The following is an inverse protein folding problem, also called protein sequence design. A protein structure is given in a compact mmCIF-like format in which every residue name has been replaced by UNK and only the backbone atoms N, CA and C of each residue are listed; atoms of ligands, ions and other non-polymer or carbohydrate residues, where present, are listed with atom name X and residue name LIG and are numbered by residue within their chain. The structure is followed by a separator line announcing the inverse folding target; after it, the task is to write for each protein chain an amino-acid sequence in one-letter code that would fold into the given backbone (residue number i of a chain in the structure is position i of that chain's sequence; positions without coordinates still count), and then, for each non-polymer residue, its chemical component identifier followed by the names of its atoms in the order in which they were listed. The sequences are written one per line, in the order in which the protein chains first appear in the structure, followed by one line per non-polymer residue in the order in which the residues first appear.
data_IF_786744210711
#
_entry.id   IF_786744210711
#
_cell.length_a   1.000
_cell.length_b   1.000
_cell.length_c   1.000
_cell.angle_alpha   90.00
_cell.angle_beta   90.00
_cell.angle_gamma   90.00
#
_symmetry.space_group_name_H-M   'P 1'
#
loop_
_entity.id
_entity.type
_entity.pdbx_description
1 polymer ?
#
# COMPACT_ATOMS: atom_id res chain seq x y z
N UNK A 1 5.70 -15.88 8.68
CA UNK A 1 6.41 -14.94 7.61
C UNK A 1 6.85 -13.83 8.76
N UNK A 2 8.39 -13.46 8.57
CA UNK A 2 8.68 -12.53 9.32
C UNK A 2 8.84 -11.09 8.51
N UNK A 3 8.41 -10.21 9.69
CA UNK A 3 8.37 -8.73 8.83
C UNK A 3 9.97 -8.26 8.95
N UNK A 4 10.42 -7.83 7.30
CA UNK A 4 11.58 -7.55 6.97
C UNK A 4 11.55 -6.09 6.91
N UNK A 5 12.26 -4.96 7.18
CA UNK A 5 12.49 -3.78 6.59
C UNK A 5 11.34 -2.86 7.16
N UNK A 6 10.66 -3.14 7.97
CA UNK A 6 9.53 -2.29 8.54
C UNK A 6 9.47 -0.91 8.33
N UNK A 7 8.56 -0.23 7.15
CA UNK A 7 8.83 0.98 6.82
C UNK A 7 7.85 2.05 7.76
N UNK A 8 8.16 2.83 8.52
CA UNK A 8 7.54 3.55 9.54
C UNK A 8 7.98 5.24 8.76
N UNK A 9 6.35 5.65 7.85
CA UNK A 9 6.08 6.70 7.77
C UNK A 9 5.52 7.16 8.39
N UNK A 10 5.36 8.68 8.68
CA UNK A 10 4.14 9.63 9.04
C UNK A 10 3.51 10.11 7.82
N UNK A 11 3.74 10.25 6.87
CA UNK A 11 3.53 10.85 5.93
C UNK A 11 3.01 10.21 4.62
N UNK A 12 1.94 10.18 4.43
CA UNK A 12 1.56 9.35 2.76
C UNK A 12 2.53 9.83 1.34
N UNK A 13 3.22 11.08 1.38
CA UNK A 13 4.04 11.13 0.62
C UNK A 13 5.87 10.51 0.80
N UNK A 14 6.14 9.99 1.99
CA UNK A 14 7.15 9.04 1.91
C UNK A 14 7.00 7.59 1.38
N UNK A 15 6.06 7.42 1.82
CA UNK A 15 5.30 6.05 0.65
C UNK A 15 5.29 6.68 -0.57
N UNK A 16 4.78 6.91 -1.05
CA UNK A 16 4.74 7.61 -2.32
C UNK A 16 6.36 7.20 -3.35
N UNK A 17 7.14 7.95 -2.22
CA UNK A 17 8.24 8.62 -2.82
C UNK A 17 8.89 7.14 -2.24
N UNK A 18 9.08 6.13 -1.60
CA UNK A 18 9.69 4.76 -1.52
C UNK A 18 8.76 3.83 -2.93
N UNK A 19 7.76 4.08 -3.31
CA UNK A 19 7.85 3.39 -4.46
C UNK A 19 7.88 3.86 -5.91
N UNK A 20 8.03 5.26 -6.20
CA UNK A 20 9.05 5.32 -6.93
C UNK A 20 10.20 5.15 -7.48
N UNK A 21 10.79 4.91 -5.79
CA UNK A 21 12.30 4.52 -5.72
C UNK A 21 12.59 2.77 -5.94
N UNK A 22 11.81 2.42 -5.34
CA UNK A 22 11.75 0.51 -5.32
C UNK A 22 10.64 -0.11 -6.29
N UNK A 23 9.19 0.21 -6.15
CA UNK A 23 8.23 -0.85 -6.76
C UNK A 23 8.30 -1.41 -8.05
N UNK A 24 9.27 -1.19 -9.35
CA UNK A 24 9.99 -1.77 -10.08
C UNK A 24 11.08 -3.53 -9.54
N UNK A 25 11.60 -2.90 -8.94
CA UNK A 25 12.37 -3.92 -8.50
C UNK A 25 12.83 -4.22 -7.13
N UNK A 26 12.00 -4.24 -6.24
CA UNK A 26 11.35 -4.59 -4.59
C UNK A 26 10.07 -5.57 -5.01
N UNK A 27 10.35 -6.83 -4.14
CA UNK A 27 9.45 -8.06 -4.48
C UNK A 27 8.18 -7.39 -3.06
N UNK A 28 9.02 -7.28 -2.05
CA UNK A 28 7.36 -6.62 -0.67
C UNK A 28 8.04 -5.41 0.11
N UNK A 29 7.35 -5.31 1.11
CA UNK A 29 7.87 -4.34 1.77
C UNK A 29 6.47 -4.44 3.31
N UNK A 30 6.92 -3.68 4.11
CA UNK A 30 6.34 -4.05 5.51
C UNK A 30 6.04 -2.70 5.88
N UNK A 31 4.27 -1.89 5.89
CA UNK A 31 4.07 -0.57 6.09
C UNK A 31 3.42 -0.18 7.46
N UNK A 32 4.43 0.30 8.76
CA UNK A 32 3.49 0.60 10.16
C UNK A 32 2.33 1.47 9.82
N UNK A 33 1.11 1.10 10.27
CA UNK A 33 -0.55 1.59 9.79
C UNK A 33 -0.92 1.55 11.17
N UNK A 34 -2.17 2.64 11.00
CA UNK A 34 -3.38 1.41 11.96
C UNK A 34 -4.69 1.51 11.13
N UNK A 35 -5.89 0.89 11.04
CA UNK A 35 -7.26 1.01 10.79
C UNK A 35 -7.87 1.83 10.68
N UNK A 36 -8.47 1.69 12.43
CA UNK A 36 -9.48 2.11 12.88
C UNK A 36 -8.93 3.62 13.85
N UNK A 37 -8.15 3.13 14.97
CA UNK A 37 -7.96 4.17 15.79
C UNK A 37 -6.52 4.67 15.81
N UNK A 38 -6.17 6.06 15.65
CA UNK A 38 -4.27 6.07 15.38
C UNK A 38 -3.92 5.72 16.90
N UNK A 39 -2.91 4.84 17.50
CA UNK A 39 -2.57 4.90 18.63
C UNK A 39 -1.58 6.27 19.37
N UNK A 40 -1.89 6.20 20.64
CA UNK A 40 -1.88 7.30 21.31
C UNK A 40 -0.37 7.96 21.04
N UNK A 41 0.51 7.24 20.86
CA UNK A 41 2.08 7.34 20.53
C UNK A 41 2.59 7.01 19.63
N UNK A 42 1.46 7.25 18.56
CA UNK A 42 1.86 6.68 17.31
C UNK A 42 2.73 7.81 16.58
N UNK A 43 4.39 8.09 16.20
CA UNK A 43 4.95 8.20 15.01
C UNK A 43 5.42 7.38 14.52
N UNK A 44 5.67 7.55 12.95
CA UNK A 44 5.86 6.46 12.01
C UNK A 44 4.86 5.42 11.42
N UNK A 45 3.61 5.76 11.50
CA UNK A 45 2.30 5.25 10.79
C UNK A 45 1.48 5.43 10.35
N UNK A 46 0.72 5.24 8.68
CA UNK A 46 -0.11 5.52 8.24
C UNK A 46 -1.20 5.08 8.74
N UNK A 47 -2.54 5.72 7.86
CA UNK A 47 -3.69 5.53 8.13
C UNK A 47 -3.50 4.22 6.34
N UNK A 48 -4.60 3.51 6.94
CA UNK A 48 -4.78 2.06 6.46
C UNK A 48 -5.25 2.55 5.40
N UNK A 49 -5.65 3.80 4.91
CA UNK A 49 -6.98 4.28 3.61
C UNK A 49 -5.51 4.40 2.34
N UNK A 50 -4.44 5.20 3.01
CA UNK A 50 -3.15 6.08 2.28
C UNK A 50 -2.44 4.69 1.80
N UNK A 51 -2.06 3.29 2.47
CA UNK A 51 -0.89 2.39 2.52
C UNK A 51 -1.53 1.80 0.97
N UNK A 52 -3.03 1.19 1.40
CA UNK A 52 -3.72 0.31 0.33
C UNK A 52 -3.98 1.70 -1.51
N UNK A 53 -4.13 2.74 -1.01
CA UNK A 53 -4.39 3.56 -2.38
C UNK A 53 -3.04 3.73 -2.93
N UNK A 54 -1.69 4.29 -1.98
CA UNK A 54 -0.55 4.28 -2.89
C UNK A 54 -0.02 2.53 -3.22
N UNK A 55 -0.56 1.92 -2.69
CA UNK A 55 -0.22 0.42 -3.27
C UNK A 55 -0.88 0.25 -4.71
N UNK A 56 -2.16 0.50 -4.58
CA UNK A 56 -3.21 0.74 -5.81
C UNK A 56 -2.24 1.47 -7.32
N UNK A 57 -2.07 2.55 -6.75
CA UNK A 57 -1.19 3.37 -7.59
C UNK A 57 -0.07 2.93 -8.29
N UNK A 58 0.54 2.30 -7.79
CA UNK A 58 1.73 1.41 -8.20
C UNK A 58 1.49 0.11 -8.62
N UNK A 59 0.46 -0.31 -8.49
CA UNK A 59 -0.09 -2.07 -9.19
C UNK A 59 0.43 -2.91 -7.80
N UNK A 60 0.45 -2.48 -6.63
CA UNK A 60 1.02 -3.52 -5.82
C UNK A 60 -0.29 -3.85 -4.74
N UNK A 61 -0.22 -4.83 -4.09
CA UNK A 61 -1.32 -5.14 -3.43
C UNK A 61 -1.21 -5.51 -1.63
N UNK A 62 -1.79 -5.03 -1.02
CA UNK A 62 -2.21 -5.59 0.36
C UNK A 62 -2.34 -7.01 0.90
N UNK A 63 -1.35 -7.70 1.66
CA UNK A 63 -1.68 -9.15 2.04
C UNK A 63 -1.90 -9.62 3.48
N UNK A 64 -0.53 -9.92 4.04
CA UNK A 64 -0.65 -10.48 5.16
C UNK A 64 -0.40 -8.90 6.50
N UNK A 65 -0.91 -9.04 7.51
CA UNK A 65 -1.63 -8.25 8.27
C UNK A 65 -1.10 -8.97 9.50
N UNK A 66 -0.11 -8.15 10.10
CA UNK A 66 0.64 -8.37 11.49
C UNK A 66 0.79 -7.47 12.61
N UNK A 67 0.02 -7.25 13.75
CA UNK A 67 0.32 -6.74 14.90
C UNK A 67 1.30 -6.53 15.74
N UNK A 68 1.64 -4.86 15.47
CA UNK A 68 2.90 -4.46 16.54
C UNK A 68 2.95 -4.28 18.14
N UNK A 69 3.42 -5.06 18.70
CA UNK A 69 4.00 -4.61 20.16
C UNK A 69 3.31 -3.43 20.77
N UNK A 70 3.47 -2.16 20.10
CA UNK A 70 3.08 -1.02 19.76
C UNK A 70 1.90 -0.19 20.11
N UNK A 71 0.90 -1.29 19.65
CA UNK A 71 -0.50 -1.06 18.85
C UNK A 71 -0.65 -0.48 17.41
N UNK A 72 0.12 -0.72 16.84
CA UNK A 72 0.54 -0.42 15.36
C UNK A 72 0.23 -1.94 14.84
N UNK A 73 0.00 -1.50 13.18
CA UNK A 73 -0.11 -2.34 12.36
C UNK A 73 0.90 -2.65 11.70
N UNK A 74 1.19 -3.73 11.12
CA UNK A 74 2.41 -4.23 10.02
C UNK A 74 1.94 -4.86 8.83
N UNK A 75 1.42 -4.26 7.43
CA UNK A 75 0.96 -4.49 6.56
C UNK A 75 1.71 -4.85 5.46
N UNK A 76 2.06 -5.79 5.19
CA UNK A 76 2.97 -6.63 3.89
C UNK A 76 2.75 -6.09 2.62
N UNK A 77 2.97 -5.28 1.47
CA UNK A 77 2.94 -4.81 0.37
C UNK A 77 3.52 -6.05 -0.47
N UNK A 78 3.00 -6.41 -1.77
CA UNK A 78 3.50 -6.67 -3.02
C UNK A 78 3.40 -6.60 -4.24
N UNK A 79 3.93 -6.30 -5.11
CA UNK A 79 3.37 -6.37 -6.50
C UNK A 79 2.38 -7.75 -7.26
N UNK A 80 1.32 -7.17 -7.32
CA UNK A 80 0.24 -7.74 -7.84
C UNK A 80 0.42 -9.13 -9.27
N UNK A 81 -0.01 -10.02 -8.85
CA UNK A 81 0.29 -11.18 -10.08
C UNK A 81 -0.59 -10.82 -11.23
N UNK A 82 0.07 -11.32 -12.31
CA UNK A 82 -1.09 -10.64 -13.91
C UNK A 82 -2.57 -10.98 -13.47
N UNK A 83 -2.39 -12.18 -12.90
CA UNK A 83 -4.03 -12.82 -12.96
C UNK A 83 -4.48 -12.14 -11.63
N UNK A 84 -4.18 -11.68 -10.95
CA UNK A 84 -4.47 -10.99 -9.24
C UNK A 84 -6.19 -11.20 -9.57
N UNK A 85 -6.65 -11.25 -8.02
CA UNK A 85 -8.16 -11.08 -7.96
C UNK A 85 -8.38 -9.32 -7.51
N UNK A 86 -9.30 -8.65 -8.43
CA UNK A 86 -9.78 -7.44 -7.99
C UNK A 86 -11.10 -7.36 -7.07
N UNK A 87 -10.98 -6.70 -6.31
CA UNK A 87 -12.53 -6.69 -5.56
C UNK A 87 -12.98 -4.93 -6.61
N UNK A 88 -14.36 -5.10 -6.35
CA UNK A 88 -15.00 -3.81 -7.04
C UNK A 88 -14.92 -2.79 -6.44
N UNK A 89 -14.48 -2.72 -4.95
CA UNK A 89 -14.37 -1.47 -4.12
C UNK A 89 -12.62 -1.02 -4.60
N UNK A 90 -11.19 -2.09 -5.02
CA UNK A 90 -10.01 -1.73 -5.54
C UNK A 90 -10.32 -0.92 -6.83
N UNK A 91 -11.31 -1.54 -7.59
CA UNK A 91 -11.67 -1.22 -8.99
C UNK A 91 -12.05 0.30 -9.07
N UNK A 92 -13.03 0.44 -7.85
CA UNK A 92 -13.66 2.18 -7.99
C UNK A 92 -12.63 3.05 -7.17
N UNK A 93 -11.87 2.70 -6.16
CA UNK A 93 -10.65 2.94 -6.25
C UNK A 93 -9.65 3.64 -6.96
N UNK A 94 -9.21 2.70 -8.33
CA UNK A 94 -8.22 3.23 -9.11
C UNK A 94 -8.90 4.24 -9.84
N UNK A 95 -10.39 3.86 -9.80
CA UNK A 95 -10.92 4.96 -10.44
C UNK A 95 -10.82 6.48 -10.07
N UNK A 96 -10.72 6.46 -8.92
CA UNK A 96 -10.72 7.64 -8.05
C UNK A 96 -9.71 8.34 -8.08
N UNK A 97 -8.45 7.16 -8.11
CA UNK A 97 -7.24 7.34 -7.90
C UNK A 97 -6.42 8.08 -9.48
N UNK A 98 -7.35 7.81 -10.26
CA UNK A 98 -7.09 8.23 -11.75
C UNK A 98 -7.70 9.82 -12.00
N UNK A 99 -8.94 9.58 -11.56
CA UNK A 99 -9.43 10.88 -11.63
C UNK A 99 -9.14 12.61 -10.68
N UNK A 100 -8.25 11.52 -9.51
CA UNK A 100 -7.00 12.56 -9.02
C UNK A 100 -5.76 12.82 -9.06
N UNK A 101 -5.15 12.11 -10.30
CA UNK A 101 -3.80 12.39 -10.85
C UNK A 101 -2.87 11.41 -10.34
N UNK A 102 -3.47 10.78 -9.42
CA UNK A 102 -2.35 10.03 -8.67
C UNK A 102 -1.67 8.67 -8.96
N UNK A 103 -2.79 8.41 -10.12
CA UNK A 103 -2.26 6.96 -10.68
C UNK A 103 -0.92 7.16 -11.52
N UNK A 104 -0.33 5.65 -11.31
CA UNK A 104 0.68 5.66 -12.31
C UNK A 104 0.67 4.72 -13.59
N UNK A 105 1.60 4.55 -14.25
CA UNK A 105 1.79 3.80 -14.94
C UNK A 105 1.80 2.69 -15.23
N UNK A 106 2.15 1.91 -13.96
CA UNK A 106 2.62 0.68 -13.23
C UNK A 106 1.10 0.44 -12.97
N UNK A 107 0.87 1.48 -12.11
CA UNK A 107 -1.09 0.91 -11.19
C UNK A 107 -2.10 0.73 -12.45
N UNK A 108 -1.77 1.84 -13.83
CA UNK A 108 -2.24 1.66 -15.01
C UNK A 108 -2.31 0.74 -15.57
N UNK A 109 -1.52 0.02 -15.67
CA UNK A 109 -0.98 -1.66 -16.16
C UNK A 109 -1.73 -2.68 -15.52
N UNK A 110 -1.16 -2.77 -14.26
CA UNK A 110 -1.85 -3.97 -13.52
C UNK A 110 -3.12 -3.91 -13.66
N UNK A 111 -3.79 -2.51 -13.33
CA UNK A 111 -5.48 -2.26 -13.61
C UNK A 111 -5.91 -2.76 -15.16
N UNK A 112 -5.38 -2.85 -15.96
CA UNK A 112 -5.88 -2.68 -17.65
C UNK A 112 -5.58 -4.56 -17.18
N UNK A 113 -5.16 -5.51 -16.48
CA UNK A 113 -5.07 -6.65 -16.60
C UNK A 113 -6.24 -6.98 -15.35
N UNK A 114 -7.11 -6.37 -15.26
CA UNK A 114 -8.02 -6.82 -13.88
C UNK A 114 -9.58 -7.18 -14.70
N UNK A 115 -10.10 -8.15 -14.16
CA UNK A 115 -10.97 -8.90 -14.90
C UNK A 115 -12.19 -8.66 -13.73
#
# INVERSE_FOLDING_TARGET
MEITNLLEFSHRAQLRDWFERHAATDKECWIAMYRVKRPAECSGCLPYIDVVEEALCFGWIDSTLKRLPDDRLAQRLSPRRKHSHWTELNKQRCADLEAQGLMTDMGRQAFALAK
#
